data_IF_111215669365
#
_entry.id   IF_111215669365
#
_cell.length_a   1.000
_cell.length_b   1.000
_cell.length_c   1.000
_cell.angle_alpha   90.00
_cell.angle_beta   90.00
_cell.angle_gamma   90.00
#
_symmetry.space_group_name_H-M   'P 1'
#
loop_
_entity.id
_entity.type
_entity.pdbx_description
1 polymer ?
#
# COMPACT_ATOMS: atom_id res chain seq x y z
N UNK A 1 13.32 -8.75 -7.79
CA UNK A 1 13.97 -9.94 -8.73
C UNK A 1 13.15 -9.43 -9.89
N UNK A 2 11.74 -9.30 -10.26
CA UNK A 2 11.14 -8.89 -11.39
C UNK A 2 11.54 -7.12 -11.91
N UNK A 3 11.75 -5.90 -11.11
CA UNK A 3 12.99 -5.44 -11.50
C UNK A 3 14.81 -5.57 -11.80
N UNK A 4 15.27 -6.37 -11.91
CA UNK A 4 16.20 -7.28 -11.98
C UNK A 4 16.22 -7.90 -13.45
N UNK A 5 15.34 -8.43 -13.79
CA UNK A 5 15.01 -9.09 -15.14
C UNK A 5 14.22 -7.67 -16.25
N UNK A 6 13.94 -6.84 -15.55
CA UNK A 6 13.40 -5.48 -16.59
C UNK A 6 14.27 -4.61 -16.56
N UNK A 7 15.79 -4.68 -15.63
CA UNK A 7 17.16 -4.17 -16.25
C UNK A 7 17.89 -4.59 -16.91
N UNK A 8 17.77 -5.92 -17.20
CA UNK A 8 17.90 -7.17 -18.13
C UNK A 8 17.48 -6.67 -19.15
N UNK A 9 16.28 -6.40 -20.07
CA UNK A 9 16.11 -5.63 -21.04
C UNK A 9 14.88 -7.09 -21.17
N UNK A 10 14.41 -7.77 -20.97
CA UNK A 10 13.64 -9.12 -21.04
C UNK A 10 12.27 -8.14 -21.17
N UNK A 11 11.85 -9.23 -22.46
CA UNK A 11 10.12 -9.01 -22.48
C UNK A 11 9.15 -9.40 -21.63
N UNK A 12 8.28 -9.53 -21.72
CA UNK A 12 7.28 -10.21 -20.64
C UNK A 12 7.07 -11.43 -21.23
N UNK A 13 7.28 -12.25 -22.51
CA UNK A 13 7.44 -13.18 -23.00
C UNK A 13 8.34 -14.27 -23.14
N UNK A 14 9.40 -13.31 -22.70
CA UNK A 14 10.99 -14.27 -22.81
C UNK A 14 11.50 -14.92 -21.99
N UNK A 15 12.19 -16.23 -22.74
CA UNK A 15 12.05 -16.87 -21.55
C UNK A 15 13.24 -16.62 -20.19
N UNK A 16 12.93 -17.31 -18.96
CA UNK A 16 13.71 -16.77 -17.73
C UNK A 16 14.46 -17.27 -17.75
N UNK A 17 16.06 -16.57 -17.96
CA UNK A 17 17.21 -17.16 -17.66
C UNK A 17 17.58 -18.23 -16.93
N UNK A 18 18.67 -19.50 -17.02
CA UNK A 18 18.59 -20.36 -16.64
C UNK A 18 19.66 -19.81 -14.80
N UNK A 19 19.78 -19.01 -14.61
CA UNK A 19 20.26 -18.33 -13.39
C UNK A 19 19.46 -18.12 -12.13
N UNK A 20 18.14 -17.61 -13.14
CA UNK A 20 16.86 -17.19 -12.34
C UNK A 20 16.05 -18.17 -12.41
N UNK A 21 16.17 -19.29 -12.74
CA UNK A 21 14.96 -20.45 -12.81
C UNK A 21 14.49 -20.97 -11.52
N UNK A 22 15.56 -21.42 -10.97
CA UNK A 22 15.96 -22.30 -9.35
C UNK A 22 14.88 -21.19 -8.22
N UNK A 23 15.20 -20.04 -8.73
CA UNK A 23 14.64 -19.03 -7.47
C UNK A 23 12.65 -18.67 -7.72
N UNK A 24 13.08 -18.68 -9.06
CA UNK A 24 11.34 -18.78 -9.61
C UNK A 24 10.74 -19.82 -9.31
N UNK A 25 11.02 -20.88 -9.49
CA UNK A 25 10.56 -21.96 -9.07
C UNK A 25 10.32 -23.04 -7.66
N UNK A 26 11.40 -22.03 -6.91
CA UNK A 26 11.02 -22.26 -5.50
C UNK A 26 9.87 -20.99 -5.10
N UNK A 27 10.23 -19.70 -5.61
CA UNK A 27 9.27 -18.92 -5.12
C UNK A 27 7.61 -18.81 -5.35
N UNK A 28 7.63 -19.88 -6.71
CA UNK A 28 6.18 -20.12 -6.98
C UNK A 28 5.70 -21.67 -6.12
N UNK A 29 6.54 -22.16 -6.20
CA UNK A 29 6.69 -23.14 -4.32
C UNK A 29 5.58 -22.40 -3.30
N UNK A 30 6.43 -21.39 -3.07
CA UNK A 30 6.16 -21.15 -1.80
C UNK A 30 4.43 -20.18 -1.63
N UNK A 31 4.09 -19.82 -2.73
CA UNK A 31 2.97 -19.81 -3.23
C UNK A 31 1.71 -20.41 -3.03
N UNK A 32 2.15 -21.66 -3.23
CA UNK A 32 1.05 -22.82 -2.54
C UNK A 32 0.68 -23.08 -1.08
N UNK A 33 2.02 -22.16 -0.40
CA UNK A 33 1.16 -21.77 1.23
C UNK A 33 0.69 -20.76 1.39
N UNK A 34 0.28 -20.10 0.50
CA UNK A 34 -0.66 -19.28 0.94
C UNK A 34 -2.08 -19.65 0.80
N UNK A 35 -2.40 -20.72 0.13
CA UNK A 35 -3.37 -21.46 0.79
C UNK A 35 -4.20 -21.40 1.73
N UNK A 36 -3.09 -21.61 3.10
CA UNK A 36 -3.20 -21.69 4.62
C UNK A 36 -3.76 -20.40 5.07
N UNK A 37 -3.47 -19.30 4.17
CA UNK A 37 -3.87 -17.72 4.57
C UNK A 37 -5.12 -17.64 4.66
N UNK A 38 -5.94 -17.80 5.95
CA UNK A 38 -7.37 -16.85 5.76
C UNK A 38 -7.56 -15.36 6.05
N UNK A 39 -7.91 -14.86 5.08
CA UNK A 39 -7.69 -13.58 5.97
C UNK A 39 -10.10 -13.50 6.07
N UNK A 40 -9.94 -12.76 6.79
CA UNK A 40 -11.89 -12.28 7.31
C UNK A 40 -12.01 -11.27 6.25
N UNK A 41 -13.06 -11.77 5.05
CA UNK A 41 -13.33 -10.50 4.00
C UNK A 41 -14.59 -9.84 4.32
N UNK A 42 -15.18 -10.13 5.76
CA UNK A 42 -16.15 -9.16 6.03
C UNK A 42 -15.93 -7.61 7.01
N UNK A 43 -16.17 -6.68 6.21
CA UNK A 43 -15.68 -5.38 6.82
C UNK A 43 -16.75 -4.58 8.01
N UNK A 44 -17.47 -5.24 8.05
CA UNK A 44 -19.20 -4.73 8.82
C UNK A 44 -19.50 -5.99 9.55
N UNK A 45 -18.55 -6.88 10.82
CA UNK A 45 -19.26 -7.93 11.42
C UNK A 45 -20.27 -6.83 12.30
N UNK A 46 -21.75 -7.65 12.19
CA UNK A 46 -22.58 -6.56 13.22
C UNK A 46 -22.51 -5.25 13.11
N UNK A 47 -23.28 -4.98 11.83
CA UNK A 47 -22.74 -3.28 11.34
C UNK A 47 -23.82 -2.61 12.25
N UNK A 48 -24.92 -3.13 12.84
CA UNK A 48 -25.89 -2.30 13.65
C UNK A 48 -24.76 -1.82 14.94
N UNK A 49 -23.99 -2.75 15.48
CA UNK A 49 -23.05 -2.69 16.90
C UNK A 49 -22.29 -1.88 16.50
N UNK A 50 -21.38 -1.34 15.84
CA UNK A 50 -20.63 -0.27 15.19
C UNK A 50 -20.66 0.93 15.54
N UNK A 51 -20.18 1.36 16.53
CA UNK A 51 -20.23 2.69 17.62
C UNK A 51 -19.43 3.66 16.40
N UNK A 52 -18.22 3.36 15.78
CA UNK A 52 -17.12 4.21 15.02
C UNK A 52 -16.32 3.31 13.85
N UNK A 53 -16.04 3.62 12.67
CA UNK A 53 -15.28 3.25 11.69
C UNK A 53 -14.51 4.63 11.55
N UNK A 54 -13.05 3.85 11.47
CA UNK A 54 -12.04 4.88 11.17
C UNK A 54 -11.05 3.85 9.82
N UNK A 55 -10.83 4.84 8.99
CA UNK A 55 -9.86 4.51 7.65
C UNK A 55 -8.21 4.41 8.10
N UNK A 56 -7.28 3.61 8.01
CA UNK A 56 -6.20 3.79 8.72
C UNK A 56 -5.06 3.05 7.65
N UNK A 57 -4.65 4.08 6.88
CA UNK A 57 -3.77 4.42 5.41
C UNK A 57 -2.38 4.19 6.15
N UNK A 58 -1.72 3.50 5.42
CA UNK A 58 0.35 3.19 5.85
C UNK A 58 0.48 3.04 4.49
N UNK A 59 1.53 4.01 4.64
CA UNK A 59 2.48 4.02 3.54
C UNK A 59 4.17 3.59 3.52
N UNK A 60 4.80 3.24 2.92
CA UNK A 60 5.99 3.08 2.69
C UNK A 60 6.95 3.13 1.78
N UNK A 61 8.14 3.30 1.00
CA UNK A 61 8.76 2.98 0.56
C UNK A 61 10.32 2.29 0.66
N UNK A 62 10.89 1.72 -0.12
CA UNK A 62 12.09 1.20 -0.87
C UNK A 62 12.53 1.67 -2.07
N UNK A 63 14.00 1.25 -1.99
CA UNK A 63 14.32 1.67 -3.47
C UNK A 63 14.18 0.85 -4.73
N UNK A 64 13.55 0.06 -4.14
CA UNK A 64 12.92 -1.16 -5.25
C UNK A 64 11.56 -1.14 -5.53
N UNK A 65 10.50 -0.48 -4.40
CA UNK A 65 9.23 -0.32 -4.95
C UNK A 65 8.42 0.57 -3.58
N UNK A 66 7.27 0.95 -3.65
CA UNK A 66 6.89 1.86 -3.13
C UNK A 66 4.96 1.67 -3.01
N UNK A 67 4.10 1.31 -1.36
CA UNK A 67 3.27 0.41 -1.65
C UNK A 67 2.21 1.97 -0.39
N UNK A 68 0.60 1.12 -0.34
CA UNK A 68 -0.11 1.50 0.21
C UNK A 68 -0.83 0.73 0.79
N UNK A 69 -1.48 0.42 2.38
CA UNK A 69 -2.08 -0.38 3.19
C UNK A 69 -2.95 0.56 3.18
N UNK A 70 -4.45 -0.17 2.94
CA UNK A 70 -5.63 0.89 3.94
C UNK A 70 -6.62 -0.37 4.64
N UNK A 71 -6.63 -0.05 6.13
CA UNK A 71 -7.26 -1.08 7.05
C UNK A 71 -8.50 -0.35 7.34
N UNK A 72 -9.60 -0.69 7.77
CA UNK A 72 -10.96 -0.37 8.46
C UNK A 72 -10.61 -0.83 9.76
N UNK A 73 -11.10 0.18 10.75
CA UNK A 73 -10.55 -0.03 12.14
C UNK A 73 -12.62 0.01 12.90
N UNK A 74 -13.17 -0.84 13.04
CA UNK A 74 -14.29 -1.09 13.37
C UNK A 74 -14.38 -0.87 15.51
N UNK A 75 -15.42 0.08 15.80
CA UNK A 75 -15.21 -0.15 17.92
C UNK A 75 -16.77 -0.53 17.63
N UNK A 76 -16.92 -1.55 18.25
CA UNK A 76 -18.44 -2.12 19.06
C UNK A 76 -18.69 -1.20 20.18
N UNK A 77 -20.33 -1.40 20.45
CA UNK A 77 -21.02 -1.02 21.68
C UNK A 77 -20.00 -1.59 22.97
N UNK A 78 -20.08 -3.14 22.48
CA UNK A 78 -19.32 -4.27 23.24
C UNK A 78 -17.86 -3.72 23.90
N UNK A 79 -17.46 -2.84 23.28
CA UNK A 79 -15.63 -2.65 23.10
C UNK A 79 -15.07 -3.13 22.77
N UNK A 80 -15.16 -4.16 21.64
CA UNK A 80 -14.38 -4.92 20.86
C UNK A 80 -14.24 -4.11 19.34
N UNK A 81 -12.88 -4.36 18.91
CA UNK A 81 -12.26 -3.58 18.20
C UNK A 81 -11.74 -4.84 16.89
N UNK A 82 -12.79 -4.85 15.56
CA UNK A 82 -12.12 -5.53 14.83
C UNK A 82 -11.02 -4.69 13.81
N UNK A 83 -9.94 -5.15 13.29
CA UNK A 83 -9.23 -4.52 11.92
C UNK A 83 -9.28 -5.69 10.94
N UNK A 84 -9.63 -5.16 9.76
CA UNK A 84 -9.16 -5.83 7.87
C UNK A 84 -8.53 -5.00 7.19
N UNK A 85 -7.87 -5.38 6.84
CA UNK A 85 -6.93 -4.95 5.32
C UNK A 85 -8.37 -4.64 4.35
N UNK A 86 -8.81 -3.49 4.23
CA UNK A 86 -9.71 -3.17 2.91
C UNK A 86 -9.19 -3.52 1.50
N UNK A 87 -7.73 -2.84 1.07
CA UNK A 87 -7.07 -2.75 -0.28
C UNK A 87 -5.75 -2.04 0.22
N UNK A 88 -4.74 -3.09 -0.54
CA UNK A 88 -3.21 -2.23 -0.30
C UNK A 88 -3.15 -2.64 -2.16
N UNK A 89 -2.19 -1.86 -2.21
CA UNK A 89 -1.28 -1.32 -3.46
C UNK A 89 -0.35 -1.18 -3.61
N UNK A 90 0.34 -1.93 -4.61
CA UNK A 90 2.41 -1.58 -4.64
C UNK A 90 2.56 -1.08 -6.13
N UNK A 91 3.98 -0.57 -6.20
CA UNK A 91 4.14 -0.39 -7.25
C UNK A 91 5.66 -0.15 -7.53
N UNK A 92 6.18 -0.86 -8.63
CA UNK A 92 7.46 -1.06 -8.73
C UNK A 92 8.34 0.81 -8.49
N UNK A 93 9.37 0.67 -8.48
CA UNK A 93 10.26 1.83 -8.24
C UNK A 93 10.67 1.94 -9.61
N UNK A 94 10.49 3.50 -10.67
CA UNK A 94 10.74 3.30 -11.79
C UNK A 94 12.56 2.91 -12.24
N UNK A 95 13.12 2.68 -13.25
CA UNK A 95 14.57 2.14 -13.55
C UNK A 95 15.30 3.74 -13.25
N UNK A 96 14.83 4.49 -13.60
CA UNK A 96 15.94 5.63 -13.56
C UNK A 96 15.04 5.85 -12.32
N UNK A 97 16.78 6.13 -11.82
CA UNK A 97 16.85 6.72 -10.46
C UNK A 97 16.28 7.80 -10.04
N UNK A 98 15.29 7.75 -8.86
CA UNK A 98 14.79 8.29 -8.04
C UNK A 98 15.08 7.84 -6.30
N UNK A 99 15.49 8.93 -5.50
CA UNK A 99 15.61 9.28 -3.86
C UNK A 99 14.74 8.94 -3.51
N UNK A 100 14.75 7.65 -2.24
CA UNK A 100 13.88 7.37 -1.24
C UNK A 100 12.95 8.38 -1.09
N UNK A 101 13.44 9.26 -0.67
CA UNK A 101 12.16 10.34 0.02
C UNK A 101 11.04 11.02 -1.03
N UNK A 102 11.54 10.67 -2.56
CA UNK A 102 10.13 10.79 -3.40
C UNK A 102 9.87 9.49 -3.56
N UNK A 103 9.99 8.58 -3.08
CA UNK A 103 9.53 7.54 -3.34
C UNK A 103 8.74 7.55 -2.00
N UNK A 104 8.87 7.69 -1.24
CA UNK A 104 8.10 7.80 0.01
C UNK A 104 6.97 8.85 0.00
N UNK A 105 7.34 9.97 -0.89
CA UNK A 105 6.13 10.90 -1.19
C UNK A 105 4.75 10.40 -2.22
N UNK A 106 5.59 9.31 -3.25
CA UNK A 106 4.41 8.61 -3.73
C UNK A 106 4.08 7.46 -3.46
N UNK A 107 4.31 7.08 -2.26
CA UNK A 107 3.19 6.28 -1.59
C UNK A 107 2.54 6.99 -0.47
N UNK A 108 3.04 7.97 -0.23
CA UNK A 108 1.78 8.76 0.28
C UNK A 108 0.73 9.76 -0.60
N UNK A 109 1.34 9.83 -1.67
CA UNK A 109 -0.09 10.09 -2.69
C UNK A 109 -0.74 8.74 -3.21
N UNK A 110 -0.70 7.69 -3.46
CA UNK A 110 -1.02 6.35 -3.79
C UNK A 110 -1.60 6.28 -2.67
N UNK A 111 -0.98 6.17 -0.90
CA UNK A 111 -2.11 6.04 -0.02
C UNK A 111 -3.55 7.18 0.11
N UNK A 112 -3.26 8.27 0.12
CA UNK A 112 -4.24 9.37 -0.30
C UNK A 112 -5.56 8.83 -1.06
N UNK A 113 -4.92 8.59 -2.13
CA UNK A 113 -5.54 8.42 -3.81
C UNK A 113 -6.71 6.66 -2.94
N UNK A 114 -5.94 6.23 -2.76
CA UNK A 114 -6.50 4.95 -2.11
C UNK A 114 -7.51 4.75 -0.42
N UNK A 115 -7.36 5.54 -0.16
CA UNK A 115 -8.30 5.60 1.13
C UNK A 115 -9.76 6.55 0.42
N UNK A 116 -9.21 7.58 -0.25
CA UNK A 116 -10.26 7.61 -0.83
C UNK A 116 -10.96 7.27 -2.01
N UNK A 117 -10.65 6.61 -2.75
CA UNK A 117 -11.36 5.17 -3.35
C UNK A 117 -12.16 4.15 -2.35
N UNK A 118 -11.49 3.88 -1.48
CA UNK A 118 -11.67 2.85 -0.31
C UNK A 118 -12.91 3.56 0.41
N UNK A 119 -12.65 4.84 1.10
CA UNK A 119 -13.89 6.00 1.23
C UNK A 119 -15.13 5.84 0.44
N UNK A 120 -14.94 6.04 -0.84
CA UNK A 120 -15.78 6.03 -1.62
C UNK A 120 -16.84 4.83 -2.18
N UNK A 121 -16.34 3.69 -2.02
CA UNK A 121 -16.58 2.55 -2.48
C UNK A 121 -17.25 2.01 -0.90
N UNK A 122 -17.15 2.31 0.46
CA UNK A 122 -17.70 1.44 1.50
C UNK A 122 -19.02 1.99 1.64
N UNK A 123 -20.12 1.27 2.52
CA UNK A 123 -21.68 1.82 2.41
C UNK A 123 -21.82 1.82 3.67
N UNK A 124 -20.76 1.66 4.65
CA UNK A 124 -20.98 2.54 5.92
C UNK A 124 -19.84 4.17 5.86
N UNK A 125 -20.68 4.95 6.24
CA UNK A 125 -19.67 6.28 6.27
C UNK A 125 -18.70 6.02 7.15
N UNK A 126 -17.23 6.52 6.99
CA UNK A 126 -16.32 6.52 8.14
C UNK A 126 -15.76 7.90 8.74
N UNK A 127 -16.01 7.91 9.80
CA UNK A 127 -15.89 9.12 10.54
C UNK A 127 -14.55 9.89 11.20
N UNK A 128 -13.51 9.16 10.67
CA UNK A 128 -12.22 9.55 10.89
C UNK A 128 -11.41 8.70 9.78
N UNK A 129 -10.46 9.35 9.22
CA UNK A 129 -9.06 8.80 8.17
C UNK A 129 -7.55 8.69 8.79
N UNK A 130 -6.83 8.50 8.96
CA UNK A 130 -5.40 8.56 9.50
C UNK A 130 -4.59 7.46 8.51
N UNK A 131 -3.53 8.55 8.60
CA UNK A 131 -2.73 8.41 7.51
C UNK A 131 -0.66 8.44 8.47
N UNK A 132 -0.63 7.12 7.88
CA UNK A 132 0.45 6.80 8.32
C UNK A 132 2.29 6.48 7.84
N UNK A 133 2.98 7.38 7.95
CA UNK A 133 4.52 7.26 7.34
C UNK A 133 5.23 7.29 8.44
N UNK A 134 6.54 6.17 8.48
CA UNK A 134 7.66 6.61 9.35
C UNK A 134 8.72 7.87 8.50
N UNK A 135 8.81 8.54 7.26
CA UNK A 135 9.11 9.00 6.90
C UNK A 135 9.47 10.53 6.91
N UNK A 136 10.19 10.89 8.21
CA UNK A 136 10.52 12.47 8.23
C UNK A 136 10.55 13.57 7.14
N UNK A 137 10.96 12.82 5.86
CA UNK A 137 10.55 13.76 4.76
C UNK A 137 9.34 13.78 4.36
N UNK A 138 8.37 12.59 4.05
CA UNK A 138 7.35 13.36 4.14
C UNK A 138 6.27 14.32 4.89
N UNK A 139 6.79 13.67 6.26
CA UNK A 139 6.17 14.42 7.36
C UNK A 139 6.60 16.30 7.24
N UNK A 140 7.32 16.36 6.70
CA UNK A 140 8.18 17.74 6.36
C UNK A 140 8.26 18.44 5.28
N UNK A 141 7.83 17.96 4.16
CA UNK A 141 7.05 18.09 3.11
C UNK A 141 5.54 18.64 3.61
N UNK A 142 4.57 17.76 3.81
CA UNK A 142 3.61 17.91 4.01
C UNK A 142 3.08 19.27 4.74
N UNK A 143 3.92 19.37 5.55
CA UNK A 143 4.08 20.50 6.87
C UNK A 143 4.56 21.42 6.26
N UNK A 144 5.28 21.64 5.39
CA UNK A 144 6.09 23.04 4.68
C UNK A 144 5.08 23.93 3.82
N UNK A 145 5.11 25.08 3.65
CA UNK A 145 4.52 25.73 2.66
C UNK A 145 4.78 25.61 1.54
N UNK A 146 4.16 25.54 0.80
CA UNK A 146 4.32 24.93 -1.37
C UNK A 146 5.53 26.20 -2.01
N UNK A 147 5.61 27.04 -1.37
CA UNK A 147 6.75 27.93 -1.91
C UNK A 147 8.54 27.37 -1.71
N UNK A 148 8.44 26.45 -0.67
CA UNK A 148 9.76 25.97 -0.20
C UNK A 148 9.96 24.57 -0.88
N UNK A 149 9.47 24.40 -1.55
CA UNK A 149 9.86 22.87 -2.78
C UNK A 149 9.24 22.84 -3.81
N UNK A 150 10.28 22.87 -5.23
CA UNK A 150 9.74 22.46 -6.42
C UNK A 150 9.12 21.42 -6.65
N UNK A 151 7.47 21.89 -7.40
CA UNK A 151 6.25 20.37 -7.26
C UNK A 151 7.07 19.43 -8.48
N UNK A 152 6.77 18.47 -7.27
CA UNK A 152 7.33 17.25 -7.93
C UNK A 152 6.10 16.58 -7.90
N UNK A 153 4.96 16.00 -7.50
CA UNK A 153 4.08 15.65 -7.20
C UNK A 153 2.69 16.44 -7.63
N UNK A 154 2.27 16.60 -8.52
CA UNK A 154 0.60 17.57 -8.55
C UNK A 154 -0.35 16.90 -9.32
N UNK A 155 -1.71 17.58 -8.88
CA UNK A 155 -2.83 17.08 -9.23
C UNK A 155 -3.10 17.07 -11.15
#
# INVERSE_FOLDING_TARGET
MHRNLGLRGLNWDDDIPADHRKWWQHWIERLSELKLLSLPRCLFVRMEDIMSSELHTFCDASQEAFASAVYLRNVYINGEVTVRLVMAKSKLAPLKAVSVARLELQAALLGARLAAYVGRGLTKQIGRRRFWTDSSCVRNWIRSPAAYYKPYVSH
#
